data_IF_770933843451
#
_entry.id   IF_770933843451
#
_cell.length_a   1.000
_cell.length_b   1.000
_cell.length_c   1.000
_cell.angle_alpha   90.00
_cell.angle_beta   90.00
_cell.angle_gamma   90.00
#
_symmetry.space_group_name_H-M   'P 1'
#
loop_
_entity.id
_entity.type
_entity.pdbx_description
1 polymer ?
#
# COMPACT_ATOMS: atom_id res chain seq x y z
N UNK A 1 27.38 49.53 -13.15
CA UNK A 1 27.92 48.24 -12.26
C UNK A 1 26.65 47.57 -12.05
N UNK A 2 25.58 47.11 -12.35
CA UNK A 2 26.09 45.96 -13.06
C UNK A 2 25.23 45.32 -11.63
N UNK A 3 24.18 44.46 -11.75
CA UNK A 3 23.07 43.62 -11.00
C UNK A 3 23.74 42.89 -9.86
N UNK A 4 23.34 42.93 -9.16
CA UNK A 4 23.59 41.74 -7.33
C UNK A 4 21.78 40.76 -8.06
N UNK A 5 22.25 39.91 -8.74
CA UNK A 5 21.28 38.63 -9.11
C UNK A 5 21.55 37.65 -8.57
N UNK A 6 22.44 37.06 -8.07
CA UNK A 6 23.04 35.54 -7.35
C UNK A 6 22.94 34.82 -6.44
N UNK A 7 21.82 35.02 -5.41
CA UNK A 7 21.97 34.66 -4.05
C UNK A 7 20.53 33.50 -4.12
N UNK A 8 20.18 32.68 -4.73
CA UNK A 8 19.10 31.87 -4.38
C UNK A 8 19.04 30.14 -5.81
N UNK A 9 20.15 30.00 -5.27
CA UNK A 9 20.14 28.31 -5.99
C UNK A 9 20.70 27.19 -5.22
N UNK A 10 20.36 26.84 -4.40
CA UNK A 10 20.64 25.83 -3.58
C UNK A 10 19.24 25.14 -2.78
N UNK A 11 19.20 24.13 -3.07
CA UNK A 11 18.43 23.12 -2.62
C UNK A 11 17.04 22.64 -3.75
N UNK A 12 17.28 22.30 -4.66
CA UNK A 12 16.59 21.08 -5.42
C UNK A 12 17.63 20.05 -6.10
N UNK A 13 18.57 19.38 -5.06
CA UNK A 13 18.85 17.95 -4.66
C UNK A 13 18.58 17.72 -3.96
N UNK A 14 17.70 16.16 -4.33
CA UNK A 14 17.44 14.53 -3.99
C UNK A 14 15.80 14.38 -3.83
N UNK A 15 15.73 14.48 -5.08
CA UNK A 15 14.44 13.32 -5.24
C UNK A 15 14.17 12.27 -6.24
N UNK A 16 15.76 11.57 -6.48
CA UNK A 16 15.71 10.37 -7.05
C UNK A 16 15.89 8.89 -6.20
N UNK A 17 14.27 8.84 -6.24
CA UNK A 17 14.13 7.26 -6.15
C UNK A 17 14.63 6.59 -5.59
N UNK A 18 15.08 6.83 -4.29
CA UNK A 18 15.32 5.58 -3.12
C UNK A 18 15.21 5.71 -1.71
N UNK A 19 13.79 5.76 -1.85
CA UNK A 19 12.91 6.06 -0.20
C UNK A 19 13.93 4.39 0.37
N UNK A 20 13.73 4.61 1.75
CA UNK A 20 14.65 3.77 2.21
C UNK A 20 13.96 2.04 2.09
N UNK A 21 15.15 1.62 1.87
CA UNK A 21 14.58 0.42 1.29
C UNK A 21 13.32 -0.62 2.74
N UNK A 22 12.25 -0.82 2.10
CA UNK A 22 11.15 -1.71 3.41
C UNK A 22 12.14 -2.86 4.18
N UNK A 23 12.25 -2.19 5.33
CA UNK A 23 13.19 -3.52 6.52
C UNK A 23 12.19 -4.25 7.10
N UNK A 24 12.16 -5.24 6.88
CA UNK A 24 11.35 -6.37 7.82
C UNK A 24 10.46 -7.19 7.16
N UNK A 25 9.68 -8.14 8.01
CA UNK A 25 8.65 -8.90 7.49
C UNK A 25 7.38 -7.94 7.28
N UNK A 26 6.29 -8.29 5.87
CA UNK A 26 5.12 -7.85 5.90
C UNK A 26 4.17 -7.99 7.05
N UNK A 27 3.58 -6.49 6.68
CA UNK A 27 2.65 -6.54 8.36
C UNK A 27 1.31 -7.17 7.27
N UNK A 28 1.10 -6.51 6.02
CA UNK A 28 -0.27 -6.88 5.42
C UNK A 28 0.05 -6.90 3.96
N UNK A 29 -0.27 -8.52 3.37
CA UNK A 29 -0.48 -8.26 2.05
C UNK A 29 -1.58 -8.28 0.98
N UNK A 30 -2.23 -7.70 0.44
CA UNK A 30 -3.36 -7.84 -0.67
C UNK A 30 -2.91 -8.46 -1.90
N UNK A 31 -3.58 -9.10 -2.49
CA UNK A 31 -3.59 -9.87 -4.02
C UNK A 31 -4.62 -9.55 -4.63
N UNK A 32 -4.32 -8.75 -5.75
CA UNK A 32 -5.68 -8.95 -7.02
C UNK A 32 -5.18 -9.47 -8.16
N UNK A 33 -6.20 -10.20 -8.91
CA UNK A 33 -6.29 -10.44 -10.13
C UNK A 33 -7.47 -10.64 -10.77
N UNK A 34 -7.35 -9.89 -12.37
CA UNK A 34 -7.80 -9.42 -13.24
C UNK A 34 -8.48 -10.36 -14.47
N UNK A 35 -9.64 -10.04 -14.85
CA UNK A 35 -9.94 -11.19 -15.61
C UNK A 35 -8.79 -11.36 -16.90
N UNK A 36 -8.39 -10.22 -17.28
CA UNK A 36 -6.82 -9.96 -18.26
C UNK A 36 -6.00 -10.86 -17.99
N UNK A 37 -5.72 -11.62 -16.48
CA UNK A 37 -5.15 -13.07 -16.29
C UNK A 37 -3.48 -12.06 -15.66
N UNK A 38 -4.16 -10.59 -15.35
CA UNK A 38 -2.85 -9.81 -14.65
C UNK A 38 -2.95 -9.75 -13.31
N UNK A 39 -1.94 -9.83 -12.43
CA UNK A 39 -1.73 -9.58 -11.22
C UNK A 39 -1.33 -8.16 -10.53
N UNK A 40 -2.11 -7.87 -9.71
CA UNK A 40 -1.38 -6.59 -8.27
C UNK A 40 -1.58 -7.11 -7.29
N UNK A 41 -0.06 -6.39 -6.56
CA UNK A 41 0.11 -7.01 -4.98
C UNK A 41 0.26 -5.24 -4.32
N UNK A 42 -0.35 -5.56 -3.26
CA UNK A 42 0.28 -4.16 -2.42
C UNK A 42 0.63 -5.14 -0.93
N UNK A 43 2.29 -4.55 -0.57
CA UNK A 43 2.78 -5.42 0.97
C UNK A 43 2.92 -3.61 1.60
N UNK A 44 2.77 -4.04 2.47
CA UNK A 44 2.41 -2.91 3.67
C UNK A 44 3.70 -3.54 4.90
N UNK A 45 4.46 -2.82 5.14
CA UNK A 45 5.65 -2.81 6.01
C UNK A 45 5.40 -2.28 7.04
N UNK A 46 5.68 -3.06 8.08
CA UNK A 46 5.16 -2.76 10.12
C UNK A 46 5.70 -1.04 10.16
N UNK A 47 6.90 -0.56 9.32
CA UNK A 47 7.57 0.73 9.38
C UNK A 47 6.73 1.70 8.40
N UNK A 48 5.75 1.32 7.79
CA UNK A 48 4.60 2.27 7.11
C UNK A 48 5.46 2.15 5.56
N UNK A 49 5.93 1.88 5.06
CA UNK A 49 6.71 1.34 4.15
C UNK A 49 5.84 0.73 3.01
N UNK A 50 4.95 0.91 1.93
CA UNK A 50 4.05 0.16 1.19
C UNK A 50 4.72 -0.26 -0.05
N UNK A 51 5.19 -1.58 -0.17
CA UNK A 51 5.74 -1.27 -2.43
C UNK A 51 4.02 -1.82 -2.71
N UNK A 52 4.07 -1.36 -3.90
CA UNK A 52 3.24 -1.77 -4.72
C UNK A 52 3.08 -2.04 -5.68
N UNK A 53 3.25 -3.10 -6.67
CA UNK A 53 3.46 -4.19 -7.89
C UNK A 53 2.03 -3.49 -8.82
N UNK A 54 2.04 -3.29 -9.97
CA UNK A 54 1.36 -3.36 -10.92
C UNK A 54 1.91 -3.63 -12.32
N UNK A 55 2.12 -5.23 -12.05
CA UNK A 55 2.78 -5.69 -13.50
C UNK A 55 4.18 -5.16 -13.67
N UNK A 56 3.98 -4.12 -14.92
CA UNK A 56 4.86 -3.38 -15.59
C UNK A 56 5.72 -2.16 -14.66
N UNK A 57 4.57 -1.69 -13.19
CA UNK A 57 5.50 -1.03 -13.13
C UNK A 57 4.87 -1.30 -11.48
N UNK A 58 5.96 -0.90 -10.85
CA UNK A 58 6.21 -1.09 -9.00
C UNK A 58 6.59 0.13 -8.37
N UNK A 59 5.22 0.98 -7.42
CA UNK A 59 5.53 2.16 -7.02
C UNK A 59 5.84 1.88 -5.53
N UNK A 60 6.25 3.07 -4.71
CA UNK A 60 6.55 3.05 -3.23
C UNK A 60 6.33 3.70 -2.71
N UNK A 61 5.38 4.12 -1.56
CA UNK A 61 5.15 5.04 -0.46
C UNK A 61 5.41 4.87 0.89
N UNK A 62 5.01 5.60 1.53
CA UNK A 62 5.19 5.68 3.16
C UNK A 62 3.49 6.12 3.51
N UNK A 63 2.82 4.66 4.10
CA UNK A 63 1.75 5.40 5.67
C UNK A 63 2.16 6.33 6.40
N UNK A 64 1.29 7.08 6.28
CA UNK A 64 1.00 7.93 7.69
C UNK A 64 1.08 7.17 9.06
N UNK A 65 1.42 7.34 9.66
CA UNK A 65 1.51 6.04 11.66
C UNK A 65 -0.09 5.94 11.74
N UNK A 66 -1.02 7.08 11.60
CA UNK A 66 -2.31 6.86 11.95
C UNK A 66 -3.05 6.40 10.91
N UNK A 67 -2.56 6.10 9.26
CA UNK A 67 -3.79 5.17 8.74
C UNK A 67 -2.88 3.76 9.39
N UNK A 68 -1.49 3.54 9.64
CA UNK A 68 -0.93 2.52 10.17
C UNK A 68 -1.29 1.60 11.10
N UNK A 69 -2.32 2.90 11.95
CA UNK A 69 -2.83 2.10 13.36
C UNK A 69 -4.13 1.93 12.55
N UNK A 70 -4.77 2.56 11.90
CA UNK A 70 -6.42 1.94 11.38
C UNK A 70 -5.97 0.93 10.38
N UNK A 71 -4.99 0.68 9.83
CA UNK A 71 -5.01 -1.03 9.42
C UNK A 71 -4.89 -1.65 10.36
N UNK A 72 -4.08 -1.28 11.14
CA UNK A 72 -3.57 -2.55 12.23
C UNK A 72 -5.12 -2.65 13.39
N UNK A 73 -6.22 -1.76 13.29
CA UNK A 73 -7.11 -1.65 13.92
C UNK A 73 -8.32 -2.74 13.33
N UNK A 74 -8.25 -2.47 11.74
CA UNK A 74 -8.96 -3.47 10.95
C UNK A 74 -8.56 -4.48 10.87
N UNK A 75 -7.27 -5.10 11.11
CA UNK A 75 -6.82 -6.55 11.23
C UNK A 75 -6.81 -7.26 12.90
N UNK A 76 -6.93 -6.33 13.32
CA UNK A 76 -7.46 -7.01 14.49
C UNK A 76 -8.83 -7.61 14.64
N UNK A 77 -9.66 -6.97 13.99
CA UNK A 77 -11.18 -7.87 13.42
C UNK A 77 -11.25 -8.76 13.21
N UNK A 78 -9.51 -9.21 12.17
CA UNK A 78 -9.69 -10.22 11.37
C UNK A 78 -10.05 -10.04 9.63
N UNK A 79 -9.92 -11.11 8.88
CA UNK A 79 -10.22 -11.44 8.20
C UNK A 79 -11.41 -12.38 7.63
N UNK A 80 -12.67 -12.39 7.70
CA UNK A 80 -13.43 -13.50 7.47
C UNK A 80 -13.84 -14.06 5.70
N UNK A 81 -12.84 -15.32 5.87
CA UNK A 81 -13.04 -16.23 4.77
C UNK A 81 -14.16 -15.79 3.86
N UNK A 82 -14.11 -16.29 2.68
CA UNK A 82 -15.34 -16.05 1.98
C UNK A 82 -15.25 -16.16 0.32
N UNK A 83 -16.14 -15.61 -0.44
CA UNK A 83 -16.38 -14.78 -1.74
C UNK A 83 -16.75 -13.36 -2.22
N UNK A 84 -16.10 -12.29 -2.34
CA UNK A 84 -16.40 -10.84 -2.47
C UNK A 84 -17.31 -11.10 -4.14
N UNK A 85 -17.28 -11.97 -4.68
CA UNK A 85 -18.35 -11.72 -5.64
C UNK A 85 -17.51 -11.61 -7.10
N UNK A 86 -17.60 -10.52 -7.93
CA UNK A 86 -16.86 -10.55 -8.68
C UNK A 86 -15.14 -9.49 -8.76
N UNK A 87 -15.24 -9.33 -7.39
CA UNK A 87 -13.95 -8.43 -6.86
C UNK A 87 -12.80 -9.03 -7.28
N UNK A 88 -11.96 -8.17 -7.90
CA UNK A 88 -10.52 -8.98 -8.59
C UNK A 88 -9.67 -8.96 -6.82
N UNK A 89 -9.80 -9.11 -5.67
CA UNK A 89 -9.00 -9.36 -4.42
C UNK A 89 -9.22 -10.96 -4.25
N UNK A 90 -8.02 -11.61 -4.82
CA UNK A 90 -7.87 -13.11 -4.46
C UNK A 90 -7.11 -13.45 -2.94
N UNK A 91 -6.76 -12.76 -2.27
CA UNK A 91 -6.01 -12.91 -1.27
C UNK A 91 -5.82 -11.17 -0.25
N UNK A 92 -5.90 -11.70 1.06
CA UNK A 92 -5.21 -10.62 2.24
C UNK A 92 -4.65 -11.92 3.06
N UNK A 93 -3.09 -11.20 3.19
CA UNK A 93 -2.42 -12.04 4.13
C UNK A 93 -2.25 -11.23 5.28
N UNK A 94 -1.58 -11.93 6.75
CA UNK A 94 -1.77 -11.18 7.89
C UNK A 94 -0.68 -11.25 8.55
N UNK A 95 0.63 -10.81 8.50
CA UNK A 95 2.23 -11.73 8.53
C UNK A 95 2.41 -12.44 8.28
N UNK A 96 2.63 -13.30 8.77
CA UNK A 96 2.97 -15.20 7.98
C UNK A 96 2.32 -15.78 7.62
N UNK A 97 0.34 -15.75 7.82
CA UNK A 97 -0.49 -16.53 7.97
C UNK A 97 -0.59 -16.94 6.81
N UNK A 98 -1.80 -17.68 6.19
CA UNK A 98 -1.65 -17.97 4.77
C UNK A 98 -2.78 -17.29 4.15
N UNK A 99 -2.86 -17.23 2.70
CA UNK A 99 -3.79 -15.63 1.70
C UNK A 99 -4.83 -16.47 2.34
N UNK A 100 -6.00 -15.31 2.95
CA UNK A 100 -6.89 -15.84 3.16
C UNK A 100 -8.22 -14.65 1.83
N UNK A 101 -9.21 -15.27 1.15
CA UNK A 101 -10.02 -14.76 0.11
C UNK A 101 -11.50 -14.09 1.15
N UNK A 102 -11.27 -12.91 0.92
CA UNK A 102 -12.50 -12.38 1.61
C UNK A 102 -13.77 -12.31 1.34
N UNK A 103 -14.76 -12.44 2.34
CA UNK A 103 -16.25 -12.62 1.99
C UNK A 103 -16.69 -11.94 1.54
N UNK A 104 -15.99 -10.09 2.07
CA UNK A 104 -16.79 -9.23 1.22
C UNK A 104 -15.62 -7.95 1.52
N UNK A 105 -15.95 -6.81 1.04
CA UNK A 105 -15.07 -5.54 1.28
C UNK A 105 -16.21 -4.62 2.01
N UNK A 106 -16.56 -4.64 2.62
CA UNK A 106 -17.25 -4.06 3.85
C UNK A 106 -16.26 -2.97 4.58
N UNK A 107 -17.08 -1.81 4.86
CA UNK A 107 -16.38 -0.10 4.45
C UNK A 107 -15.43 -0.18 5.90
N UNK A 108 -14.06 0.09 6.26
CA UNK A 108 -13.13 -0.62 7.30
C UNK A 108 -12.83 -2.00 7.39
N UNK A 109 -13.17 -3.14 6.95
CA UNK A 109 -12.55 -3.63 6.75
C UNK A 109 -11.10 -4.08 6.12
N UNK A 110 -10.11 -4.07 6.69
CA UNK A 110 -8.66 -5.28 6.14
C UNK A 110 -8.42 -4.59 4.41
N UNK A 111 -9.49 -5.76 4.26
CA UNK A 111 -9.21 -5.75 2.77
C UNK A 111 -9.49 -4.69 1.96
N UNK A 112 -11.11 -4.09 2.55
CA UNK A 112 -11.08 -2.37 1.77
C UNK A 112 -10.01 -1.47 1.92
N UNK A 113 -9.50 -1.44 3.04
CA UNK A 113 -8.85 -0.71 3.24
C UNK A 113 -7.33 -0.57 2.17
N UNK A 114 -7.13 -1.97 2.41
CA UNK A 114 -5.60 -2.19 1.52
C UNK A 114 -6.09 -2.13 0.37
N UNK A 115 -6.95 -2.33 -0.34
CA UNK A 115 -7.23 -1.81 -1.46
C UNK A 115 -7.32 -0.10 -1.78
N UNK A 116 -7.90 -0.01 -0.81
CA UNK A 116 -7.62 1.89 -1.24
C UNK A 116 -6.58 2.48 -1.53
N UNK A 117 -5.17 1.83 -0.47
CA UNK A 117 -3.84 1.97 -0.45
C UNK A 117 -3.74 1.34 -2.24
N UNK A 118 -4.26 0.23 -2.51
CA UNK A 118 -3.83 0.04 -3.61
C UNK A 118 -4.15 0.74 -4.89
N UNK A 119 -5.46 1.30 -4.74
CA UNK A 119 -5.71 2.31 -5.66
C UNK A 119 -5.47 4.09 -5.65
N UNK A 120 -5.08 4.25 -4.38
CA UNK A 120 -4.80 5.52 -4.05
C UNK A 120 -3.97 6.13 -3.55
N UNK A 121 -2.82 4.97 -2.74
CA UNK A 121 -1.95 5.09 -2.23
C UNK A 121 -1.91 5.89 -1.03
N UNK A 122 -2.90 5.84 -0.09
CA UNK A 122 -3.60 6.47 1.46
C UNK A 122 -4.70 5.63 1.48
N UNK A 123 -5.01 5.80 2.62
CA UNK A 123 -6.77 5.50 3.39
C UNK A 123 -7.16 6.86 3.34
N UNK A 124 -6.56 8.02 3.00
CA UNK A 124 -7.24 9.26 3.33
C UNK A 124 -6.92 10.18 2.50
N UNK A 125 -7.07 10.70 1.17
CA UNK A 125 -6.93 11.24 0.35
C UNK A 125 -7.44 12.50 0.39
#
# INVERSE_FOLDING_TARGET
MKSIAALLLALLVAACSSGPEATGPAAYVITRSWSSGYEESGTVYADGHVVMDHGDHVERVILPEDQMQELAAAAALGVAPGSNGSDPIVGVTVGIDAPVSPADLSEGSLAELLNRVLDSHTLHP
#
